data_IF_928226630738
#
_entry.id   IF_928226630738
#
_cell.length_a   1.000
_cell.length_b   1.000
_cell.length_c   1.000
_cell.angle_alpha   90.00
_cell.angle_beta   90.00
_cell.angle_gamma   90.00
#
_symmetry.space_group_name_H-M   'P 1'
#
loop_
_entity.id
_entity.type
_entity.pdbx_description
1 polymer ?
#
# COMPACT_ATOMS: atom_id res chain seq x y z
N UNK A 1 -6.01 13.43 27.69
CA UNK A 1 -6.81 14.37 27.10
C UNK A 1 -6.12 15.46 25.83
N UNK A 2 -6.26 15.24 24.76
CA UNK A 2 -5.88 16.05 23.58
C UNK A 2 -6.12 17.41 23.34
N UNK A 3 -4.75 18.38 23.94
CA UNK A 3 -5.13 19.85 23.46
C UNK A 3 -6.38 20.36 22.10
N UNK A 4 -7.11 21.01 22.37
CA UNK A 4 -7.74 21.81 21.52
C UNK A 4 -7.38 22.25 19.86
N UNK A 5 -5.94 22.38 20.10
CA UNK A 5 -5.30 22.48 19.05
C UNK A 5 -4.41 21.53 18.38
N UNK A 6 -4.35 20.41 19.07
CA UNK A 6 -3.26 19.41 18.44
C UNK A 6 -3.75 18.72 17.15
N UNK A 7 -3.04 18.83 15.81
CA UNK A 7 -3.38 18.34 14.74
C UNK A 7 -4.24 17.24 14.65
N UNK A 8 -4.67 17.12 13.82
CA UNK A 8 -5.71 15.81 13.04
C UNK A 8 -4.78 15.09 11.55
N UNK A 9 -4.89 13.99 12.25
CA UNK A 9 -4.05 13.23 10.97
C UNK A 9 -4.89 12.02 10.81
N UNK A 10 -5.85 11.62 9.77
CA UNK A 10 -6.16 10.16 8.68
C UNK A 10 -5.11 9.55 8.29
N UNK A 11 -4.49 8.45 8.73
CA UNK A 11 -3.53 7.64 8.31
C UNK A 11 -4.25 6.20 7.33
N UNK A 12 -3.19 6.17 6.28
CA UNK A 12 -3.56 5.11 5.12
C UNK A 12 -2.89 4.29 4.93
N UNK A 13 -2.41 3.02 5.24
CA UNK A 13 -1.78 2.14 4.76
C UNK A 13 -1.91 1.51 3.32
N UNK A 14 -0.93 1.54 2.07
CA UNK A 14 -1.29 0.79 0.97
C UNK A 14 -2.09 -0.38 0.79
N UNK A 15 -1.07 -1.14 -0.20
CA UNK A 15 -1.56 -2.76 -0.74
C UNK A 15 -1.17 -2.62 -2.22
N UNK A 16 -2.73 -2.11 -2.61
CA UNK A 16 -4.21 -2.30 -2.20
C UNK A 16 -4.39 -3.19 -1.44
N UNK A 17 -5.10 -2.96 -0.52
CA UNK A 17 -6.02 -3.99 0.23
C UNK A 17 -5.17 -4.59 1.42
N UNK A 18 -4.36 -3.64 1.54
CA UNK A 18 -3.51 -3.61 3.14
C UNK A 18 -3.88 -2.82 4.24
N UNK A 19 -4.14 -3.39 5.42
CA UNK A 19 -4.25 -2.54 6.97
C UNK A 19 -3.96 -1.74 7.09
N UNK A 20 -4.70 -0.28 7.13
CA UNK A 20 -3.80 0.69 8.49
C UNK A 20 -3.31 0.65 9.67
N UNK A 21 -3.78 -0.65 10.63
CA UNK A 21 -3.16 -0.89 11.73
C UNK A 21 -2.37 -1.55 11.91
N UNK A 22 -1.51 -1.94 10.26
CA UNK A 22 -0.38 -2.06 10.09
C UNK A 22 0.98 -0.91 11.11
N UNK A 23 0.52 0.38 10.69
CA UNK A 23 1.11 1.75 10.88
C UNK A 23 0.58 1.95 12.10
N UNK A 24 -0.77 1.67 13.29
CA UNK A 24 -0.63 1.42 14.54
C UNK A 24 0.30 0.35 14.78
N UNK A 25 0.64 -0.53 14.58
CA UNK A 25 0.75 -1.66 15.60
C UNK A 25 2.53 -2.05 15.27
N UNK A 26 3.00 -1.89 13.91
CA UNK A 26 4.68 -2.05 13.43
C UNK A 26 5.32 -0.68 13.19
N UNK A 27 4.44 0.52 13.15
CA UNK A 27 5.18 1.36 12.60
C UNK A 27 5.13 2.79 13.92
N UNK A 28 4.00 3.04 13.74
CA UNK A 28 3.72 4.99 14.21
C UNK A 28 3.31 5.32 15.88
N UNK A 29 1.93 3.78 15.56
CA UNK A 29 1.27 4.20 16.85
C UNK A 29 2.06 3.72 17.98
N UNK A 30 0.99 4.22 19.44
CA UNK A 30 1.66 4.69 20.79
C UNK A 30 1.77 3.33 21.36
N UNK A 31 1.80 2.22 20.40
CA UNK A 31 2.28 0.97 20.88
C UNK A 31 2.07 -0.15 19.78
N UNK A 32 3.26 -0.88 20.04
CA UNK A 32 4.03 -1.95 18.80
C UNK A 32 3.63 -3.62 19.47
N UNK A 33 3.70 -4.29 18.48
CA UNK A 33 2.90 -5.65 18.85
C UNK A 33 4.20 -6.15 19.07
N UNK A 34 4.87 -6.77 20.13
CA UNK A 34 6.00 -7.52 20.27
C UNK A 34 5.74 -9.14 19.74
N UNK A 35 7.05 -10.02 19.24
CA UNK A 35 7.20 -11.07 18.50
C UNK A 35 5.96 -12.34 19.24
N UNK A 36 6.00 -12.10 20.54
CA UNK A 36 5.21 -12.98 21.04
C UNK A 36 3.49 -13.11 20.65
N UNK A 37 3.25 -11.97 19.75
CA UNK A 37 1.78 -11.72 19.27
C UNK A 37 0.91 -11.42 20.20
N UNK A 38 1.08 -11.05 21.37
CA UNK A 38 0.22 -11.62 22.72
C UNK A 38 0.10 -9.82 23.18
N UNK A 39 1.79 -9.24 23.51
CA UNK A 39 1.62 -8.16 24.26
C UNK A 39 2.32 -7.07 23.32
N UNK A 40 2.25 -5.74 23.74
CA UNK A 40 2.21 -4.67 22.86
C UNK A 40 3.45 -3.89 24.25
N UNK A 41 4.32 -3.34 23.47
CA UNK A 41 5.37 -2.42 24.25
C UNK A 41 5.03 -0.99 23.84
N UNK A 42 5.71 -0.05 24.40
CA UNK A 42 5.33 1.64 23.83
C UNK A 42 5.98 1.99 22.70
N UNK A 43 5.79 2.41 22.45
CA UNK A 43 6.93 3.24 20.99
C UNK A 43 7.39 4.54 21.40
N UNK A 44 8.37 5.09 22.02
CA UNK A 44 8.79 6.42 22.17
C UNK A 44 9.04 7.05 20.91
N UNK A 45 8.56 7.17 20.10
CA UNK A 45 8.49 8.05 18.52
C UNK A 45 7.13 8.12 18.20
N UNK A 46 6.18 7.59 18.91
CA UNK A 46 4.84 7.87 18.23
C UNK A 46 4.23 9.26 17.61
N UNK A 47 3.46 8.98 16.85
CA UNK A 47 3.13 10.16 16.10
C UNK A 47 1.85 10.51 17.06
N UNK A 48 1.33 10.33 17.90
CA UNK A 48 -0.26 10.29 18.95
C UNK A 48 0.99 11.40 19.72
N UNK A 49 1.87 11.31 19.98
CA UNK A 49 2.59 12.53 21.24
C UNK A 49 2.33 13.79 20.33
N UNK A 50 2.31 13.90 19.35
CA UNK A 50 2.04 15.60 18.58
C UNK A 50 0.97 15.52 17.87
N UNK A 51 0.20 14.88 17.31
CA UNK A 51 -1.36 14.78 17.04
C UNK A 51 -2.33 13.92 17.34
N UNK A 52 -3.47 13.93 17.17
CA UNK A 52 -4.89 12.96 16.79
C UNK A 52 -4.25 11.94 15.57
N UNK A 53 -4.28 11.02 15.71
CA UNK A 53 -3.80 10.04 14.63
C UNK A 53 -5.16 8.80 14.47
N UNK A 54 -5.86 9.07 13.11
CA UNK A 54 -7.14 7.90 12.72
C UNK A 54 -6.39 7.24 12.11
N UNK A 55 -6.36 6.00 12.18
CA UNK A 55 -6.12 4.98 11.40
C UNK A 55 -7.49 4.26 10.38
N UNK A 56 -7.41 4.44 9.46
CA UNK A 56 -8.68 4.20 8.85
C UNK A 56 -8.15 2.51 7.65
N UNK A 57 -8.80 1.50 7.84
CA UNK A 57 -8.75 0.41 7.38
C UNK A 57 -9.56 0.33 6.21
N UNK A 58 -9.29 0.24 5.09
CA UNK A 58 -9.60 1.05 3.51
C UNK A 58 -8.89 0.19 2.30
N UNK A 59 -9.68 -0.49 1.38
CA UNK A 59 -11.31 -0.59 0.78
C UNK A 59 -12.36 -1.42 1.76
N UNK A 60 -13.27 -1.33 1.59
CA UNK A 60 -14.17 -2.77 2.07
C UNK A 60 -13.86 -3.66 1.65
N UNK A 61 -13.79 -4.52 2.95
CA UNK A 61 -12.77 -6.41 3.14
C UNK A 61 -11.20 -6.40 3.64
N UNK A 62 -11.16 -5.33 3.85
CA UNK A 62 -9.51 -5.45 4.47
C UNK A 62 -9.44 -5.11 5.79
N UNK A 63 -8.55 -6.02 6.59
CA UNK A 63 -8.87 -6.25 8.16
C UNK A 63 -10.28 -6.52 8.59
N UNK A 64 -10.31 -5.15 9.63
CA UNK A 64 -12.28 -5.87 10.01
C UNK A 64 -12.84 -4.54 9.36
N UNK A 65 -12.95 -3.66 8.10
CA UNK A 65 -13.56 -3.33 7.39
C UNK A 65 -14.17 -4.10 6.34
N UNK A 66 -15.97 -4.55 6.22
CA UNK A 66 -16.43 -5.09 5.38
C UNK A 66 -17.35 -4.35 4.92
N UNK A 67 -18.83 -4.96 3.83
CA UNK A 67 -19.52 -4.39 3.05
C UNK A 67 -20.93 -5.33 3.34
N UNK A 68 -21.77 -5.12 3.58
CA UNK A 68 -22.95 -5.28 3.60
C UNK A 68 -23.74 -6.37 3.10
N UNK A 69 -23.47 -6.18 1.68
CA UNK A 69 -24.01 -7.22 0.54
C UNK A 69 -23.05 -8.47 0.26
N UNK A 70 -21.29 -7.88 1.41
CA UNK A 70 -20.61 -8.91 0.56
C UNK A 70 -19.30 -8.79 -0.34
N UNK A 71 -20.39 -7.66 -1.51
CA UNK A 71 -19.46 -7.28 -2.28
C UNK A 71 -18.17 -6.57 -2.10
N UNK A 72 -17.28 -7.08 -1.73
CA UNK A 72 -15.81 -6.12 -1.89
C UNK A 72 -15.15 -5.58 -3.26
N UNK A 73 -15.65 -5.75 -4.12
CA UNK A 73 -14.57 -5.14 -5.72
C UNK A 73 -14.99 -3.60 -5.63
N UNK A 74 -13.78 -3.17 -5.76
CA UNK A 74 -13.61 -1.34 -6.07
C UNK A 74 -12.36 -1.35 -6.89
N UNK A 75 -12.39 0.21 -6.95
CA UNK A 75 -10.87 0.71 -7.82
C UNK A 75 -10.87 2.08 -7.11
N UNK A 76 -9.85 2.97 -7.88
CA UNK A 76 -9.55 3.47 -7.00
C UNK A 76 -10.48 5.19 -6.59
N UNK A 77 -11.28 5.06 -7.50
CA UNK A 77 -12.63 6.00 -7.44
C UNK A 77 -13.56 6.07 -6.50
N UNK A 78 -14.14 4.63 -6.24
CA UNK A 78 -15.12 3.94 -5.43
C UNK A 78 -14.14 4.13 -4.33
N UNK A 79 -12.55 3.45 -3.95
CA UNK A 79 -12.04 3.71 -2.77
C UNK A 79 -12.09 5.08 -2.18
N UNK A 80 -11.69 5.78 -3.41
CA UNK A 80 -11.71 7.50 -2.90
C UNK A 80 -12.97 8.00 -2.54
N UNK A 81 -14.01 7.91 -3.10
CA UNK A 81 -15.79 8.34 -2.19
C UNK A 81 -15.93 7.87 -1.20
N UNK A 82 -15.65 6.22 -0.58
CA UNK A 82 -16.01 5.85 0.24
C UNK A 82 -15.12 6.30 1.28
N UNK A 83 -13.53 6.59 1.18
CA UNK A 83 -12.83 6.87 2.30
C UNK A 83 -13.20 8.33 2.55
N UNK A 84 -13.78 9.04 1.38
CA UNK A 84 -14.47 10.64 1.47
C UNK A 84 -15.81 10.71 2.46
N UNK A 85 -16.70 9.56 2.53
CA UNK A 85 -18.20 9.33 3.48
C UNK A 85 -17.47 9.05 4.38
N UNK A 86 -16.29 8.31 4.43
CA UNK A 86 -16.10 7.95 6.31
C UNK A 86 -15.37 9.24 7.02
N UNK A 87 -14.62 9.75 6.40
CA UNK A 87 -13.92 11.23 6.78
C UNK A 87 -15.13 12.39 7.28
N UNK A 88 -16.22 12.13 6.32
CA UNK A 88 -16.90 12.90 7.13
C UNK A 88 -18.51 12.60 8.27
N UNK A 89 -18.29 11.03 7.93
CA UNK A 89 -18.72 10.15 9.04
C UNK A 89 -17.90 10.53 10.63
N UNK A 90 -16.12 10.53 10.40
CA UNK A 90 -15.84 10.97 11.56
C UNK A 90 -16.12 12.05 12.14
N UNK A 91 -15.79 13.45 10.81
CA UNK A 91 -16.31 14.78 12.14
C UNK A 91 -18.04 14.97 12.76
N UNK A 92 -18.84 13.85 11.61
CA UNK A 92 -20.05 13.90 12.33
C UNK A 92 -20.52 13.47 13.73
N UNK A 93 -19.46 11.88 13.80
CA UNK A 93 -19.22 11.77 15.07
C UNK A 93 -18.42 12.39 16.41
N UNK A 94 -17.76 13.13 15.89
CA UNK A 94 -16.88 13.62 16.26
C UNK A 94 -16.45 15.20 16.07
N UNK A 95 -17.32 15.92 16.19
CA UNK A 95 -17.81 17.07 15.79
C UNK A 95 -16.57 18.45 16.52
N UNK A 96 -16.06 17.88 17.32
CA UNK A 96 -15.06 18.66 18.50
C UNK A 96 -13.95 18.73 17.58
N UNK A 97 -13.44 17.62 16.95
CA UNK A 97 -12.65 17.61 15.80
C UNK A 97 -12.53 18.68 14.50
N UNK A 98 -13.43 19.32 14.45
CA UNK A 98 -13.64 20.03 13.12
C UNK A 98 -12.83 21.00 12.30
N UNK A 99 -12.37 21.78 13.31
CA UNK A 99 -11.25 22.58 13.91
C UNK A 99 -10.02 23.03 13.74
N UNK A 100 -10.07 21.55 14.07
CA UNK A 100 -8.41 20.94 14.04
C UNK A 100 -7.81 20.74 12.96
N UNK A 101 -6.49 21.35 13.24
CA UNK A 101 -5.67 21.34 11.49
C UNK A 101 -5.45 19.95 11.26
N UNK A 102 -6.24 19.70 9.87
CA UNK A 102 -6.82 18.43 9.50
C UNK A 102 -5.51 17.85 8.28
N UNK A 103 -5.09 16.60 8.21
CA UNK A 103 -3.67 16.13 7.22
C UNK A 103 -4.27 14.87 6.97
N UNK A 104 -4.13 14.76 5.50
CA UNK A 104 -4.35 13.55 4.76
C UNK A 104 -3.25 12.66 4.98
N UNK A 105 -2.49 11.35 5.01
CA UNK A 105 -1.27 10.75 4.77
C UNK A 105 -1.23 9.66 5.06
N UNK A 106 -0.30 9.12 4.02
CA UNK A 106 -0.39 7.50 3.91
C UNK A 106 0.63 7.33 3.47
N UNK A 107 0.93 5.83 3.07
CA UNK A 107 2.12 4.73 2.48
C UNK A 107 1.69 3.89 1.25
N UNK A 108 3.35 3.72 0.54
CA UNK A 108 3.08 3.12 -0.56
C UNK A 108 1.49 3.04 -1.25
N UNK A 109 0.51 2.28 -1.69
CA UNK A 109 -0.49 2.73 -3.02
C UNK A 109 -1.13 3.86 -1.53
N UNK A 110 -0.86 4.07 -0.47
CA UNK A 110 -1.72 5.38 -0.38
C UNK A 110 -1.34 6.62 -0.82
N UNK A 111 -0.38 6.84 -1.62
CA UNK A 111 0.63 7.47 -2.63
C UNK A 111 -0.65 7.42 -3.97
N UNK A 112 -1.88 6.86 -3.96
CA UNK A 112 -2.85 6.84 -4.78
C UNK A 112 -4.30 7.39 -3.77
N UNK A 113 -4.63 6.91 -2.74
CA UNK A 113 -5.61 6.67 -1.97
C UNK A 113 -5.86 8.03 -1.23
N UNK A 114 -4.23 8.69 -1.26
CA UNK A 114 -4.30 10.45 -0.28
C UNK A 114 -4.68 11.25 -1.21
N UNK A 115 -4.06 11.55 -2.49
CA UNK A 115 -3.99 12.57 -3.42
C UNK A 115 -5.40 12.57 -4.02
N UNK A 116 -5.92 11.34 -4.74
CA UNK A 116 -7.37 11.09 -4.35
C UNK A 116 -8.47 12.14 -3.75
N UNK A 117 -8.30 11.05 -2.01
CA UNK A 117 -9.56 11.57 -1.43
C UNK A 117 -8.78 12.74 -1.25
N UNK A 118 -7.98 13.97 -1.28
CA UNK A 118 -7.53 14.96 -0.88
C UNK A 118 -8.33 15.75 -1.81
N UNK A 119 -8.33 15.28 -3.38
CA UNK A 119 -8.73 16.10 -4.15
C UNK A 119 -10.44 15.93 -3.75
N UNK A 120 -10.84 15.10 -3.46
CA UNK A 120 -12.54 14.86 -2.90
C UNK A 120 -12.82 16.06 -2.12
N UNK A 121 -12.07 16.10 -1.19
CA UNK A 121 -12.55 16.97 0.22
C UNK A 121 -12.10 18.38 -0.03
N UNK A 122 -11.15 18.72 -1.03
CA UNK A 122 -10.95 19.91 -1.35
C UNK A 122 -11.97 20.34 -2.62
N UNK A 123 -12.73 19.81 -3.45
CA UNK A 123 -13.94 19.69 -4.07
C UNK A 123 -15.20 20.06 -3.13
N UNK A 124 -15.30 19.23 -2.06
CA UNK A 124 -16.02 19.00 -1.63
C UNK A 124 -16.22 20.20 0.03
N UNK A 125 -15.44 21.29 -0.14
CA UNK A 125 -15.22 22.15 1.08
C UNK A 125 -16.44 23.11 1.06
N UNK A 126 -17.56 23.58 -0.04
CA UNK A 126 -18.37 23.95 0.01
C UNK A 126 -19.68 23.58 0.70
N UNK A 127 -19.76 22.37 0.67
CA UNK A 127 -20.92 21.59 1.32
C UNK A 127 -20.34 20.51 2.72
N UNK A 128 -19.43 20.47 3.09
CA UNK A 128 -18.74 19.99 4.62
C UNK A 128 -17.16 20.19 4.62
N UNK A 129 -17.70 22.03 5.20
CA UNK A 129 -15.79 22.14 5.25
C UNK A 129 -15.48 21.44 6.57
N UNK A 130 -14.47 21.34 6.45
CA UNK A 130 -13.05 20.75 7.18
C UNK A 130 -12.14 21.76 6.94
N UNK A 131 -11.54 21.78 8.25
CA UNK A 131 -10.09 22.88 8.41
C UNK A 131 -8.61 21.63 8.00
N UNK A 132 -8.96 21.53 6.27
CA UNK A 132 -8.04 21.35 5.97
C UNK A 132 -6.55 21.82 5.50
N UNK A 133 -5.29 20.86 5.63
CA UNK A 133 -4.18 21.88 5.92
C UNK A 133 -2.98 21.56 4.72
N UNK A 134 -3.07 19.78 4.96
CA UNK A 134 -2.10 19.28 3.31
C UNK A 134 -2.27 17.49 3.74
N UNK A 135 -0.83 17.26 3.09
CA UNK A 135 -1.10 15.79 2.45
C UNK A 135 0.33 15.51 2.59
N UNK A 136 0.98 14.33 3.15
CA UNK A 136 2.01 13.63 3.25
C UNK A 136 2.25 12.26 2.55
N UNK A 137 3.27 12.01 2.22
CA UNK A 137 3.21 10.54 1.24
C UNK A 137 4.74 9.83 1.36
N UNK A 138 3.99 8.51 2.26
CA UNK A 138 5.76 8.09 2.44
C UNK A 138 5.82 7.16 1.31
N UNK A 139 7.13 7.04 1.06
CA UNK A 139 7.59 6.04 -0.36
C UNK A 139 6.11 5.71 -1.05
N UNK A 140 5.28 6.99 -1.44
CA UNK A 140 4.24 6.79 -2.37
C UNK A 140 3.82 6.13 -3.74
N UNK A 141 3.29 5.37 -4.10
CA UNK A 141 3.14 4.53 -5.92
C UNK A 141 1.91 6.19 -6.39
N UNK A 142 2.66 6.51 -6.83
CA UNK A 142 2.28 8.11 -7.67
C UNK A 142 2.34 8.26 -8.85
N UNK A 143 3.14 7.29 -9.86
CA UNK A 143 3.20 7.08 -11.10
C UNK A 143 3.86 6.01 -11.53
N UNK A 144 2.92 5.28 -12.19
CA UNK A 144 3.83 4.05 -13.03
C UNK A 144 4.65 4.21 -13.72
N UNK A 145 5.28 5.00 -14.93
CA UNK A 145 6.15 4.87 -15.32
C UNK A 145 7.44 5.28 -14.56
N UNK A 146 7.56 6.10 -13.68
CA UNK A 146 8.33 6.84 -13.10
C UNK A 146 8.73 5.78 -11.93
N UNK A 147 7.88 5.57 -11.50
CA UNK A 147 8.18 3.43 -10.11
C UNK A 147 9.15 2.87 -11.31
N UNK A 148 8.52 2.33 -12.76
CA UNK A 148 9.47 1.63 -13.47
C UNK A 148 10.99 1.74 -14.06
N UNK A 149 10.67 2.94 -14.26
CA UNK A 149 11.65 3.55 -15.08
C UNK A 149 13.22 3.51 -13.75
N UNK A 150 12.52 4.13 -12.94
CA UNK A 150 13.23 4.22 -11.92
C UNK A 150 14.11 2.82 -11.10
N UNK A 151 13.09 2.23 -11.18
CA UNK A 151 13.58 0.75 -10.61
C UNK A 151 14.90 0.71 -11.58
N UNK A 152 14.79 0.30 -12.71
CA UNK A 152 15.67 -0.01 -13.00
C UNK A 152 17.39 0.51 -13.22
N UNK A 153 16.87 1.47 -13.19
CA UNK A 153 18.09 2.94 -12.83
C UNK A 153 18.57 2.11 -10.85
N UNK A 154 17.64 2.15 -10.60
CA UNK A 154 17.68 1.84 -9.33
C UNK A 154 18.52 0.35 -8.70
N UNK A 155 18.27 -0.97 -9.90
CA UNK A 155 18.80 -2.05 -9.83
C UNK A 155 20.15 -1.74 -10.38
N UNK A 156 20.82 -1.03 -10.80
CA UNK A 156 22.12 -0.81 -11.31
C UNK A 156 22.95 0.03 -10.15
N UNK A 157 22.34 0.98 -9.84
CA UNK A 157 23.16 1.89 -8.84
C UNK A 157 23.26 1.26 -7.78
N UNK A 158 22.53 -0.31 -7.17
CA UNK A 158 22.66 -0.43 -6.05
C UNK A 158 23.44 -2.33 -6.29
N UNK A 159 23.99 -2.51 -7.69
CA UNK A 159 24.94 -3.65 -7.58
C UNK A 159 23.96 -4.94 -7.64
N UNK A 160 22.53 -4.85 -8.05
CA UNK A 160 21.18 -5.68 -8.68
C UNK A 160 21.97 -5.87 -9.64
N UNK A 161 22.43 -5.20 -10.93
CA UNK A 161 22.36 -5.98 -11.71
C UNK A 161 23.89 -5.44 -12.35
N UNK A 162 24.54 -6.51 -13.34
CA UNK A 162 26.05 -6.26 -13.91
C UNK A 162 26.21 -5.18 -14.76
N UNK A 163 27.24 -4.53 -15.11
CA UNK A 163 27.35 -3.62 -15.64
C UNK A 163 27.17 -4.37 -17.56
N UNK A 164 27.69 -5.57 -17.75
CA UNK A 164 27.07 -6.47 -18.78
C UNK A 164 25.61 -6.16 -19.34
N UNK A 165 24.64 -6.07 -18.15
CA UNK A 165 23.36 -5.81 -18.54
C UNK A 165 22.94 -4.79 -18.79
N UNK A 166 23.51 -3.48 -17.81
CA UNK A 166 23.03 -2.23 -18.24
C UNK A 166 23.73 -1.55 -19.32
N UNK A 167 24.88 -2.02 -19.94
CA UNK A 167 25.20 -1.52 -21.30
C UNK A 167 24.63 -2.37 -22.48
N UNK A 168 24.02 -3.20 -21.87
CA UNK A 168 23.11 -4.15 -23.25
C UNK A 168 22.01 -3.06 -23.46
N UNK A 169 21.19 -2.77 -22.21
CA UNK A 169 20.02 -2.01 -21.96
C UNK A 169 20.58 -0.78 -22.83
N UNK A 170 21.07 -0.34 -22.63
CA UNK A 170 21.20 1.39 -23.08
C UNK A 170 21.33 1.24 -24.69
N UNK A 171 22.44 0.25 -25.17
CA UNK A 171 22.80 0.28 -26.64
C UNK A 171 21.45 -0.20 -27.66
N UNK A 172 21.05 -1.58 -26.75
CA UNK A 172 20.12 -2.17 -27.58
C UNK A 172 18.51 -1.83 -27.30
N UNK A 173 18.60 -0.92 -26.13
CA UNK A 173 16.96 -1.13 -25.96
C UNK A 173 16.77 0.60 -25.86
N UNK A 174 17.69 1.90 -25.23
CA UNK A 174 17.78 2.43 -25.27
C UNK A 174 18.40 3.48 -26.24
N UNK A 175 19.32 3.06 -27.50
CA UNK A 175 19.91 3.62 -28.56
C UNK A 175 20.96 4.69 -28.07
N UNK A 176 21.52 4.40 -27.48
CA UNK A 176 22.87 4.56 -26.48
C UNK A 176 22.99 5.84 -25.75
N UNK A 177 21.01 5.96 -25.11
CA UNK A 177 21.21 7.19 -24.34
C UNK A 177 20.38 6.28 -23.07
N UNK A 178 20.82 6.27 -22.47
CA UNK A 178 20.04 5.50 -21.29
C UNK A 178 19.09 6.70 -20.16
N UNK A 179 19.48 7.54 -20.24
CA UNK A 179 19.13 8.93 -18.94
C UNK A 179 17.75 9.41 -19.66
N UNK A 180 17.42 9.31 -20.81
CA UNK A 180 16.28 9.78 -21.67
C UNK A 180 15.51 8.82 -22.27
N UNK A 181 15.88 7.43 -21.88
CA UNK A 181 15.34 5.95 -22.33
C UNK A 181 13.91 6.26 -21.67
N UNK A 182 12.46 5.40 -22.26
CA UNK A 182 11.46 5.61 -21.64
C UNK A 182 11.79 4.18 -21.30
N UNK A 183 11.91 3.40 -20.32
CA UNK A 183 11.84 1.48 -19.90
C UNK A 183 10.49 1.26 -19.85
N UNK A 184 9.59 2.06 -20.08
CA UNK A 184 8.01 1.30 -19.97
C UNK A 184 7.78 1.60 -21.71
N UNK A 185 8.20 1.49 -22.50
CA UNK A 185 7.95 1.79 -23.88
C UNK A 185 8.81 1.03 -24.61
N UNK A 186 9.56 0.37 -23.97
CA UNK A 186 10.41 -0.64 -24.77
C UNK A 186 9.89 -1.89 -25.24
N UNK A 187 10.51 -3.17 -25.96
CA UNK A 187 9.15 -3.88 -26.79
C UNK A 187 10.49 -4.85 -27.03
N UNK A 188 9.61 -6.39 -27.13
CA UNK A 188 10.59 -7.48 -27.52
C UNK A 188 11.44 -7.94 -26.63
N UNK A 189 12.56 -8.17 -26.87
CA UNK A 189 13.70 -8.47 -25.47
C UNK A 189 14.33 -7.19 -24.99
N UNK A 190 13.91 -6.25 -24.93
CA UNK A 190 14.11 -5.29 -24.17
C UNK A 190 12.89 -4.93 -22.61
N UNK A 191 11.67 -5.32 -23.02
CA UNK A 191 10.56 -5.66 -22.77
C UNK A 191 11.02 -6.90 -21.55
N UNK A 192 11.42 -7.92 -22.00
CA UNK A 192 11.65 -8.81 -21.20
C UNK A 192 12.91 -8.53 -20.29
N UNK A 193 13.76 -7.80 -20.89
CA UNK A 193 15.10 -7.69 -20.09
C UNK A 193 14.41 -6.47 -18.95
N UNK A 194 13.38 -5.63 -19.12
CA UNK A 194 13.04 -4.71 -18.13
C UNK A 194 12.35 -5.47 -17.05
N UNK A 195 11.02 -6.51 -17.31
CA UNK A 195 10.91 -7.24 -16.78
C UNK A 195 11.19 -7.99 -15.99
N UNK A 196 12.69 -9.03 -16.60
CA UNK A 196 12.93 -9.52 -15.61
C UNK A 196 13.73 -9.20 -14.16
N UNK A 197 14.10 -7.72 -14.37
CA UNK A 197 14.80 -7.13 -13.49
C UNK A 197 13.71 -6.63 -12.72
N UNK A 198 12.65 -5.88 -13.08
CA UNK A 198 11.81 -5.32 -12.03
C UNK A 198 11.14 -6.59 -11.20
N UNK A 199 10.86 -7.73 -11.78
CA UNK A 199 10.27 -9.20 -11.53
C UNK A 199 11.82 -9.89 -10.47
N UNK A 200 13.00 -9.51 -10.51
CA UNK A 200 13.75 -10.01 -9.73
C UNK A 200 14.19 -9.06 -8.51
N UNK A 201 13.90 -7.57 -8.45
CA UNK A 201 13.95 -6.69 -7.11
C UNK A 201 12.76 -7.19 -6.32
N UNK A 202 12.08 -7.67 -6.63
CA UNK A 202 10.69 -8.09 -6.02
C UNK A 202 10.62 -9.66 -5.21
N UNK A 203 10.89 -10.63 -6.34
CA UNK A 203 10.40 -11.78 -6.69
C UNK A 203 11.77 -12.43 -6.46
N UNK A 204 12.95 -11.81 -6.45
CA UNK A 204 14.46 -12.41 -6.76
C UNK A 204 15.35 -12.77 -5.49
N UNK A 205 14.52 -12.74 -3.88
CA UNK A 205 15.17 -12.98 -2.75
C UNK A 205 15.45 -12.08 -2.01
N UNK A 206 15.94 -10.69 -2.64
CA UNK A 206 15.93 -9.26 -1.87
C UNK A 206 14.56 -9.21 -1.29
N UNK A 207 14.84 -8.38 -0.12
CA UNK A 207 13.95 -7.63 0.27
C UNK A 207 13.59 -5.93 -0.39
N UNK A 208 12.16 -6.58 -1.19
CA UNK A 208 11.50 -5.06 -1.82
C UNK A 208 11.68 -3.55 -1.05
N UNK A 209 11.55 -3.89 0.73
CA UNK A 209 11.14 -2.61 1.25
C UNK A 209 12.01 -2.14 2.27
N UNK A 210 13.49 -3.15 2.04
CA UNK A 210 14.83 -2.49 2.53
C UNK A 210 15.60 -3.86 1.97
N UNK A 211 16.23 -2.60 0.99
CA UNK A 211 17.70 -3.78 -0.11
C UNK A 211 18.52 -4.76 1.00
N UNK A 212 18.85 -3.64 2.24
CA UNK A 212 19.96 -3.98 3.39
C UNK A 212 19.67 -5.32 4.22
N UNK A 213 18.11 -5.13 4.29
CA UNK A 213 17.52 -5.94 5.45
C UNK A 213 17.58 -7.37 4.57
N UNK A 214 17.43 -8.43 5.93
CA UNK A 214 17.05 -10.12 5.91
C UNK A 214 15.39 -9.72 5.16
N UNK A 215 15.26 -10.83 4.03
CA UNK A 215 13.86 -11.30 3.76
C UNK A 215 13.35 -12.19 4.66
N UNK A 216 12.20 -12.10 5.28
CA UNK A 216 11.53 -12.86 6.11
C UNK A 216 9.91 -13.09 5.83
N UNK A 217 9.84 -14.12 5.03
CA UNK A 217 10.10 -15.65 5.29
C UNK A 217 10.68 -15.87 4.32
N UNK A 218 10.92 -17.40 3.90
CA UNK A 218 11.81 -18.28 2.89
C UNK A 218 11.25 -17.59 1.33
N UNK A 219 12.52 -17.47 0.38
CA UNK A 219 12.42 -16.65 -0.87
C UNK A 219 11.54 -17.65 -1.39
N UNK A 220 10.61 -18.70 -1.43
CA UNK A 220 9.81 -19.74 -1.84
C UNK A 220 8.04 -19.17 -2.03
N UNK A 221 8.44 -18.44 -0.77
CA UNK A 221 7.04 -17.97 0.06
C UNK A 221 7.04 -16.65 -0.02
N UNK A 222 8.13 -15.70 -0.03
CA UNK A 222 7.67 -14.31 -1.37
C UNK A 222 7.30 -14.36 -2.52
N UNK A 223 7.79 -15.43 -3.50
CA UNK A 223 7.42 -15.49 -4.45
C UNK A 223 5.87 -15.68 -5.07
N UNK A 224 4.85 -16.29 -3.68
CA UNK A 224 3.92 -16.52 -4.27
C UNK A 224 3.01 -15.19 -3.59
N UNK A 225 3.60 -14.54 -2.32
CA UNK A 225 3.06 -12.82 -1.23
C UNK A 225 2.84 -12.05 -2.74
N UNK A 226 4.25 -12.49 -3.74
CA UNK A 226 4.63 -10.67 -4.50
C UNK A 226 3.54 -11.34 -5.89
N UNK A 227 2.87 -12.56 -6.64
CA UNK A 227 2.52 -12.72 -7.25
C UNK A 227 0.79 -12.23 -6.81
N UNK A 228 0.39 -12.04 -5.43
CA UNK A 228 -1.08 -11.71 -5.39
C UNK A 228 -1.16 -9.96 -5.06
N UNK A 229 0.15 -9.74 -4.31
CA UNK A 229 0.44 -8.27 -4.62
C UNK A 229 0.20 -7.55 -5.53
N UNK A 230 1.03 -7.78 -6.48
CA UNK A 230 1.02 -7.35 -8.11
C UNK A 230 0.03 -7.49 -9.16
N UNK A 231 -1.01 -8.23 -8.72
CA UNK A 231 -2.51 -8.23 -9.48
C UNK A 231 -3.23 -7.12 -9.24
N UNK A 232 -3.22 -6.49 -8.05
CA UNK A 232 -3.43 -4.95 -8.36
C UNK A 232 -2.86 -3.86 -8.86
N UNK A 233 -1.41 -4.01 -9.13
CA UNK A 233 -0.46 -2.75 -9.92
C UNK A 233 -0.41 -3.60 -11.30
N UNK A 234 -0.87 -4.60 -11.88
CA UNK A 234 -0.42 -5.36 -12.51
C UNK A 234 -1.63 -4.90 -14.16
N UNK A 235 -2.82 -4.30 -13.06
CA UNK A 235 -3.86 -3.71 -14.27
C UNK A 235 -3.74 -2.74 -15.05
N UNK A 236 -2.61 -1.77 -14.17
CA UNK A 236 -1.76 -0.93 -15.37
C UNK A 236 -1.01 -1.68 -17.15
N UNK A 237 -0.32 -2.57 -16.36
CA UNK A 237 0.27 -3.03 -17.48
C UNK A 237 -0.38 -3.89 -18.54
N UNK A 238 -1.74 -4.65 -18.25
CA UNK A 238 -2.57 -5.25 -19.33
C UNK A 238 -2.96 -4.06 -20.39
N UNK A 239 -2.96 -3.03 -20.12
CA UNK A 239 -4.05 -1.64 -21.21
C UNK A 239 -2.62 -1.27 -21.86
N UNK A 240 -1.38 -1.58 -21.78
CA UNK A 240 -0.38 -1.43 -23.12
C UNK A 240 -0.18 -2.60 -23.80
N UNK A 241 -0.72 -4.20 -23.08
CA UNK A 241 -0.83 -5.21 -23.61
C UNK A 241 -2.09 -5.92 -25.22
N UNK A 242 -3.15 -5.41 -24.62
CA UNK A 242 -3.93 -5.48 -25.38
C UNK A 242 -3.97 -5.44 -27.32
N UNK A 243 -2.97 -4.31 -27.35
CA UNK A 243 -2.87 -3.98 -28.69
C UNK A 243 -2.11 -5.14 -29.69
N UNK A 244 -1.60 -6.52 -29.23
CA UNK A 244 -0.42 -7.50 -29.89
C UNK A 244 -0.66 -8.61 -28.98
N UNK A 245 -1.49 -9.07 -29.66
CA UNK A 245 -1.74 -10.93 -29.84
C UNK A 245 -1.15 -11.93 -29.12
N UNK A 246 -2.10 -12.51 -28.82
CA UNK A 246 -2.07 -14.36 -28.64
C UNK A 246 -0.94 -15.28 -27.74
N UNK A 247 -1.33 -15.37 -26.36
CA UNK A 247 -1.14 -16.25 -25.76
C UNK A 247 -2.41 -16.39 -24.76
N UNK A 248 -2.88 -17.51 -24.15
CA UNK A 248 -3.86 -17.49 -23.12
C UNK A 248 -4.06 -16.99 -21.78
N UNK A 249 -3.74 -15.69 -21.84
CA UNK A 249 -3.21 -15.03 -20.30
C UNK A 249 -4.49 -15.32 -20.00
N UNK A 250 -6.27 -15.22 -20.75
CA UNK A 250 -7.49 -15.36 -19.87
C UNK A 250 -7.69 -16.60 -18.84
N UNK A 251 -6.79 -17.31 -18.73
CA UNK A 251 -7.14 -18.35 -17.20
C UNK A 251 -6.03 -17.99 -16.45
N UNK A 252 -5.29 -17.17 -16.43
CA UNK A 252 -4.40 -16.51 -15.06
C UNK A 252 -5.07 -15.39 -14.81
N UNK A 253 -5.70 -14.86 -15.61
CA UNK A 253 -6.76 -13.67 -14.87
C UNK A 253 -7.84 -13.58 -14.80
N UNK A 254 -8.66 -15.41 -14.23
CA UNK A 254 -9.82 -15.20 -14.31
C UNK A 254 -9.82 -16.22 -12.76
N UNK A 255 -8.43 -16.41 -12.50
CA UNK A 255 -8.94 -16.91 -10.56
C UNK A 255 -9.03 -15.59 -10.15
N UNK A 256 -10.60 -15.38 -10.14
CA UNK A 256 -10.74 -14.59 -9.07
C UNK A 256 -10.67 -14.98 -7.80
N UNK A 257 -9.51 -15.31 -7.51
CA UNK A 257 -9.55 -15.32 -5.65
C UNK A 257 -9.32 -13.99 -5.02
N UNK A 258 -9.67 -13.94 -3.78
CA UNK A 258 -9.49 -12.65 -3.22
C UNK A 258 -7.38 -12.39 -2.76
N UNK A 259 -6.85 -11.13 -2.93
CA UNK A 259 -5.93 -11.03 -2.37
C UNK A 259 -5.24 -11.10 -1.01
N UNK A 260 -5.32 -12.39 -1.07
CA UNK A 260 -5.20 -12.91 0.58
C UNK A 260 -3.35 -13.29 0.60
N UNK A 261 -2.58 -12.78 1.72
CA UNK A 261 -1.28 -12.52 1.75
C UNK A 261 -1.03 -11.38 2.72
N UNK A 262 0.12 -12.26 3.61
CA UNK A 262 1.57 -10.79 3.98
C UNK A 262 2.01 -10.20 3.00
N UNK A 263 2.82 -9.03 3.49
CA UNK A 263 3.25 -8.04 2.74
C UNK A 263 4.97 -9.29 2.28
N UNK A 264 5.14 -9.01 1.48
CA UNK A 264 6.39 -9.90 0.91
C UNK A 264 7.63 -9.54 1.43
N UNK A 265 8.27 -10.56 2.30
CA UNK A 265 9.47 -10.47 3.07
C UNK A 265 9.13 -9.26 4.60
N UNK A 266 7.96 -9.46 4.94
CA UNK A 266 7.33 -9.09 6.18
C UNK A 266 6.80 -10.19 6.56
N UNK A 267 7.31 -10.61 8.16
CA UNK A 267 6.43 -11.25 9.22
C UNK A 267 5.62 -10.58 10.18
N UNK A 268 4.21 -10.75 9.45
CA UNK A 268 3.11 -9.86 10.35
C UNK A 268 2.32 -11.07 11.46
N UNK A 269 3.29 -12.00 11.50
CA UNK A 269 2.73 -13.23 12.32
C UNK A 269 1.96 -12.33 13.69
N UNK A 270 3.05 -11.68 14.45
CA UNK A 270 2.75 -11.13 15.66
C UNK A 270 1.30 -10.61 15.97
N UNK A 271 1.79 -9.37 14.84
CA UNK A 271 0.24 -8.53 14.46
C UNK A 271 -1.17 -9.16 14.00
N UNK A 272 -0.55 -9.78 13.28
CA UNK A 272 -2.09 -11.20 12.78
C UNK A 272 -2.78 -11.97 14.15
N UNK A 273 -1.74 -12.70 15.05
CA UNK A 273 -2.41 -13.13 16.10
C UNK A 273 -2.79 -12.03 17.39
N UNK A 274 -1.78 -11.20 17.55
CA UNK A 274 -2.29 -10.19 18.39
C UNK A 274 -3.89 -9.84 17.78
N UNK A 275 -4.17 -9.27 17.06
CA UNK A 275 -5.42 -9.04 16.51
C UNK A 275 -6.63 -10.06 16.41
N UNK A 276 -6.08 -11.19 16.15
CA UNK A 276 -7.10 -12.22 16.24
C UNK A 276 -7.53 -12.64 17.01
N UNK A 277 -6.90 -11.88 18.81
CA UNK A 277 -7.23 -12.53 20.22
C UNK A 277 -8.75 -12.46 20.18
N UNK A 278 -9.69 -12.98 20.68
CA UNK A 278 -10.40 -12.76 21.55
C UNK A 278 -11.08 -11.78 22.21
N UNK A 279 -9.70 -10.72 23.01
CA UNK A 279 -10.08 -10.19 23.94
C UNK A 279 -9.97 -9.15 23.38
N UNK A 280 -8.92 -9.21 22.22
CA UNK A 280 -8.49 -7.67 21.66
C UNK A 280 -9.31 -7.10 20.39
N UNK A 281 -10.36 -8.46 19.91
CA UNK A 281 -11.00 -8.10 18.97
C UNK A 281 -12.50 -7.09 19.72
N UNK A 282 -12.88 -8.07 21.03
CA UNK A 282 -13.93 -7.48 22.00
C UNK A 282 -13.62 -6.31 22.56
N UNK A 283 -12.16 -5.65 22.30
CA UNK A 283 -11.90 -4.56 23.04
C UNK A 283 -12.11 -3.29 22.06
N UNK A 284 -11.83 -3.78 20.83
CA UNK A 284 -11.52 -3.52 19.95
C UNK A 284 -13.43 -2.70 19.44
N UNK A 285 -14.33 -3.17 20.25
CA UNK A 285 -15.43 -3.52 19.52
C UNK A 285 -15.55 -3.68 17.85
N UNK A 286 -15.36 -4.71 17.98
CA UNK A 286 -15.41 -5.54 16.11
C UNK A 286 -16.40 -6.70 16.75
N UNK A 287 -17.62 -6.62 15.49
CA UNK A 287 -18.08 -7.52 15.35
C UNK A 287 -18.01 -8.99 15.24
N UNK A 288 -18.62 -9.92 16.48
CA UNK A 288 -18.11 -11.38 16.32
C UNK A 288 -18.14 -12.17 14.95
N UNK A 289 -19.10 -11.48 13.97
CA UNK A 289 -19.31 -12.15 12.47
C UNK A 289 -18.56 -11.65 11.80
N UNK A 290 -17.59 -11.04 12.08
CA UNK A 290 -16.46 -11.10 10.89
C UNK A 290 -15.11 -11.78 10.77
N UNK A 291 -15.01 -12.12 9.81
CA UNK A 291 -13.85 -13.32 9.69
C UNK A 291 -12.63 -12.85 10.04
N UNK A 292 -11.30 -13.47 10.55
CA UNK A 292 -10.31 -13.80 10.80
C UNK A 292 -9.87 -12.51 10.53
N UNK A 293 -8.97 -11.19 10.87
CA UNK A 293 -8.14 -10.04 10.49
C UNK A 293 -6.93 -10.65 10.13
N UNK A 294 -6.65 -9.86 8.91
CA UNK A 294 -5.45 -9.93 8.20
C UNK A 294 -5.08 -9.36 7.67
N UNK A 295 -3.37 -8.93 7.73
CA UNK A 295 -2.65 -7.70 7.24
C UNK A 295 -3.25 -7.45 5.71
N UNK A 296 -3.23 -7.48 4.98
CA UNK A 296 -3.56 -7.58 3.26
C UNK A 296 -4.66 -8.67 2.88
N UNK A 297 -5.95 -8.40 2.45
CA UNK A 297 -6.99 -9.13 1.77
C UNK A 297 -7.45 -9.10 0.38
#
# INVERSE_FOLDING_TARGET
>A
MTPPTTPLIFWFNGGPGCSSLDGLLNEMGPYVANMDGKSLRSNPWSWNKLASVVYIESPAGVGYSYSTDGNITTNDDQTSLENYEAVKQFFTTFPQFRHHSTYMMGESYGGVYVPTLTARIVDGQKDFPINLKGMALGNGYVNEKLNIDTSIRYAYGHGIIDEKTWNTLERQCCKGCIDTCDFTQVTGHCATMVEDIFQFLWAGGLNPYDLYRDCDPNPSVNGERMVHMLRGVAAGYRKMEKEQKKGDLMSFLRANEPLYGDAPCLNDTDVIVYMNDANVRKALNIPENLPKWDICR
#
